data_IF_606900722576
#
_entry.id   IF_606900722576
#
_cell.length_a   1.000
_cell.length_b   1.000
_cell.length_c   1.000
_cell.angle_alpha   90.00
_cell.angle_beta   90.00
_cell.angle_gamma   90.00
#
_symmetry.space_group_name_H-M   'P 1'
#
loop_
_entity.id
_entity.type
_entity.pdbx_description
1 polymer ?
#
# COMPACT_ATOMS: atom_id res chain seq x y z
N UNK A 1 2.28 19.27 -16.30
CA UNK A 1 1.74 18.89 -15.27
C UNK A 1 2.72 17.78 -14.93
N UNK A 2 3.43 17.26 -13.72
CA UNK A 2 4.55 16.22 -13.56
C UNK A 2 3.86 14.84 -13.03
N UNK A 3 3.80 13.79 -13.61
CA UNK A 3 3.74 12.58 -13.35
C UNK A 3 4.45 12.12 -12.01
N UNK A 4 4.17 11.23 -10.84
CA UNK A 4 4.57 11.13 -9.92
C UNK A 4 4.46 9.60 -9.70
N UNK A 5 5.36 8.60 -10.20
CA UNK A 5 5.03 6.86 -10.38
C UNK A 5 5.56 6.26 -8.54
N UNK A 6 4.43 5.79 -8.63
CA UNK A 6 4.81 4.86 -7.06
C UNK A 6 4.19 3.88 -6.80
N UNK A 7 4.72 3.04 -5.40
CA UNK A 7 4.40 1.48 -5.85
C UNK A 7 3.25 1.73 -4.36
N UNK A 8 2.56 0.46 -4.36
CA UNK A 8 1.87 0.55 -2.84
C UNK A 8 1.69 -1.13 -2.60
N UNK A 9 1.96 -1.95 -1.40
CA UNK A 9 1.97 -2.72 -1.26
C UNK A 9 0.71 -3.03 0.13
N UNK A 10 -0.36 -3.80 -0.97
CA UNK A 10 -1.45 -4.57 0.18
C UNK A 10 -0.83 -5.84 0.76
N UNK A 11 -0.35 -6.21 1.59
CA UNK A 11 0.48 -6.76 2.24
C UNK A 11 -1.09 -7.64 3.11
N UNK A 12 -1.18 -8.78 2.52
CA UNK A 12 -2.16 -9.73 2.87
C UNK A 12 -1.72 -10.77 4.25
N UNK A 13 -2.11 -11.24 5.11
CA UNK A 13 -1.41 -12.25 6.05
C UNK A 13 -1.41 -13.69 5.34
N UNK A 14 -2.02 -13.65 4.18
CA UNK A 14 -1.57 -14.95 3.15
C UNK A 14 -2.03 -14.59 1.90
N UNK A 15 -1.49 -15.01 0.96
CA UNK A 15 -1.60 -14.30 -0.31
C UNK A 15 -2.51 -15.56 -1.36
N UNK A 16 -2.55 -16.02 -0.85
CA UNK A 16 -3.26 -18.04 -0.92
C UNK A 16 -5.10 -17.71 -0.56
N UNK A 17 -5.08 -17.22 0.96
CA UNK A 17 -6.72 -16.60 1.38
C UNK A 17 -6.92 -15.22 1.37
N UNK A 18 -5.65 -14.71 1.80
CA UNK A 18 -6.40 -13.26 1.64
C UNK A 18 -7.15 -12.76 2.61
N UNK A 19 -7.35 -13.09 4.12
CA UNK A 19 -8.60 -12.75 5.29
C UNK A 19 -8.14 -11.89 5.61
N UNK A 20 -7.00 -10.34 5.63
CA UNK A 20 -6.57 -9.69 6.41
C UNK A 20 -5.61 -8.82 5.44
N UNK A 21 -5.37 -7.68 5.38
CA UNK A 21 -4.71 -6.97 4.45
C UNK A 21 -4.34 -5.62 5.80
N UNK A 22 -3.00 -5.15 5.46
CA UNK A 22 -2.46 -4.33 6.32
C UNK A 22 -2.19 -3.08 5.73
N UNK A 23 -2.63 -1.86 6.92
CA UNK A 23 -3.09 -0.79 6.23
C UNK A 23 -2.21 0.25 7.64
N UNK A 24 -1.26 1.14 7.21
CA UNK A 24 -0.61 1.94 8.06
C UNK A 24 -1.70 3.93 8.08
N UNK A 25 -1.53 4.39 9.36
CA UNK A 25 -1.63 5.93 9.31
C UNK A 25 -1.04 7.04 8.81
N UNK A 26 -0.77 7.28 8.27
CA UNK A 26 0.05 8.62 7.85
C UNK A 26 0.38 9.86 9.08
N UNK A 27 1.76 9.48 9.49
CA UNK A 27 1.79 9.96 11.00
C UNK A 27 2.92 11.88 10.08
N UNK A 28 2.74 11.76 9.13
CA UNK A 28 3.02 13.39 8.89
C UNK A 28 2.29 13.89 7.58
N UNK A 29 2.69 15.41 7.21
CA UNK A 29 2.34 16.05 5.82
C UNK A 29 0.79 16.15 5.81
N UNK A 30 0.42 16.95 5.38
CA UNK A 30 -0.77 17.28 4.88
C UNK A 30 -2.11 16.61 5.11
N UNK A 31 -1.61 15.15 4.69
CA UNK A 31 -2.34 14.27 4.98
C UNK A 31 -2.66 13.16 6.27
N UNK A 32 -2.32 13.67 6.96
CA UNK A 32 -1.55 13.33 8.35
C UNK A 32 -3.05 12.80 9.05
N UNK A 33 -2.89 11.21 9.26
CA UNK A 33 -4.15 10.61 10.26
C UNK A 33 -5.12 9.93 9.10
N UNK A 34 -4.80 10.03 7.96
CA UNK A 34 -5.14 9.07 6.45
C UNK A 34 -4.86 7.81 6.33
N UNK A 35 -5.57 6.71 6.00
CA UNK A 35 -5.33 5.70 6.08
C UNK A 35 -4.04 5.27 4.70
N UNK A 36 -3.61 4.64 4.36
CA UNK A 36 -2.70 4.71 3.24
C UNK A 36 -2.06 2.77 2.98
N UNK A 37 -1.96 2.21 2.17
CA UNK A 37 -0.97 1.10 1.85
C UNK A 37 0.14 1.81 2.01
N UNK A 38 1.21 0.71 2.38
CA UNK A 38 2.80 1.35 2.43
C UNK A 38 3.59 1.27 1.44
N UNK A 39 4.62 2.20 0.67
CA UNK A 39 4.77 2.14 -0.13
C UNK A 39 5.56 3.04 -0.40
N UNK A 40 6.00 3.72 -1.35
CA UNK A 40 7.04 4.77 -2.03
C UNK A 40 6.93 5.12 -3.57
N UNK A 41 7.73 6.21 -3.99
CA UNK A 41 8.75 6.34 -4.96
C UNK A 41 9.40 5.16 -6.05
N UNK A 42 9.02 4.80 -7.11
CA UNK A 42 9.65 3.94 -7.55
C UNK A 42 11.15 5.00 -7.98
N UNK A 43 12.33 4.37 -7.81
CA UNK A 43 13.50 5.11 -8.15
C UNK A 43 13.93 5.01 -9.37
N UNK A 44 15.04 5.71 -10.30
CA UNK A 44 15.26 5.35 -11.53
C UNK A 44 16.24 4.15 -11.62
N UNK A 45 15.89 3.46 -12.80
CA UNK A 45 16.92 1.84 -13.11
C UNK A 45 16.24 0.41 -11.64
N UNK A 46 14.64 1.06 -11.13
CA UNK A 46 14.06 0.04 -10.19
C UNK A 46 12.86 -0.41 -11.59
N UNK A 47 12.41 -1.67 -10.78
CA UNK A 47 11.71 -2.21 -11.72
C UNK A 47 10.24 -1.89 -10.26
N UNK A 48 9.06 -1.95 -10.80
CA UNK A 48 7.97 -1.63 -9.54
C UNK A 48 8.21 -2.69 -8.04
N UNK A 49 8.46 -3.81 -8.96
CA UNK A 49 8.61 -4.60 -7.51
C UNK A 49 9.78 -4.42 -6.41
N UNK A 50 10.85 -4.07 -7.60
CA UNK A 50 11.86 -3.91 -6.68
C UNK A 50 11.89 -3.07 -5.55
N UNK A 51 11.68 -1.43 -6.47
CA UNK A 51 10.95 -0.47 -5.70
C UNK A 51 10.04 -0.76 -4.41
N UNK A 52 9.23 -1.81 -4.32
CA UNK A 52 8.33 -1.44 -3.29
C UNK A 52 8.78 -2.78 -2.49
N UNK A 53 9.86 -3.64 -2.56
CA UNK A 53 11.06 -4.30 -1.49
C UNK A 53 11.86 -3.42 -1.01
N UNK A 54 12.02 -2.58 -1.28
CA UNK A 54 13.36 -1.43 -1.21
C UNK A 54 12.25 -0.42 0.00
N UNK A 55 11.40 -0.24 -0.06
CA UNK A 55 10.26 0.78 0.38
C UNK A 55 9.75 0.42 1.64
N UNK A 56 9.20 -1.30 1.27
CA UNK A 56 8.96 -1.66 2.79
C UNK A 56 9.70 -1.87 3.55
N UNK A 57 10.81 -2.42 3.37
CA UNK A 57 12.49 -2.26 4.26
C UNK A 57 12.52 -1.29 4.51
N UNK A 58 12.45 -0.52 4.06
CA UNK A 58 13.19 1.50 4.62
C UNK A 58 11.94 1.93 5.64
N UNK A 59 10.25 1.59 5.04
CA UNK A 59 9.58 1.99 6.16
C UNK A 59 9.07 0.95 6.94
N UNK A 60 9.43 -0.03 7.03
CA UNK A 60 8.50 -1.29 8.03
C UNK A 60 9.80 -2.48 8.32
N UNK A 61 11.01 -2.13 8.51
CA UNK A 61 11.80 -3.35 8.38
C UNK A 61 11.69 -4.67 8.27
N UNK A 62 11.16 -4.35 6.91
CA UNK A 62 10.53 -6.25 6.58
C UNK A 62 10.78 -6.76 5.13
N UNK A 63 10.50 -7.91 5.04
CA UNK A 63 11.08 -8.71 3.93
C UNK A 63 9.31 -9.14 3.57
N UNK A 64 9.59 -8.67 2.23
CA UNK A 64 7.81 -9.38 1.50
C UNK A 64 8.70 -9.96 -0.02
N UNK A 65 7.59 -11.10 0.02
CA UNK A 65 7.13 -11.66 -1.30
C UNK A 65 6.44 -10.17 -2.27
N UNK A 66 6.28 -10.28 -3.31
CA UNK A 66 5.57 -9.24 -4.00
C UNK A 66 4.85 -10.01 -5.15
N UNK A 67 3.83 -10.23 -5.24
CA UNK A 67 2.72 -10.79 -5.85
C UNK A 67 2.03 -10.40 -7.07
N UNK A 68 0.78 -10.78 -7.47
CA UNK A 68 0.36 -9.79 -8.55
C UNK A 68 -0.03 -8.70 -8.38
N UNK A 69 -0.30 -7.85 -9.87
CA UNK A 69 -0.74 -6.44 -9.58
C UNK A 69 -2.50 -6.47 -9.73
N UNK A 70 -2.37 -5.77 -8.70
CA UNK A 70 -4.21 -5.08 -8.27
C UNK A 70 -4.61 -4.64 -9.18
N UNK A 71 -3.83 -3.38 -9.80
CA UNK A 71 -4.40 -2.73 -10.69
C UNK A 71 -3.81 -1.79 -10.43
N UNK A 72 -3.24 -0.59 -11.22
CA UNK A 72 -2.24 0.55 -11.46
C UNK A 72 -3.65 2.14 -11.30
N UNK A 73 -3.71 2.75 -10.17
CA UNK A 73 -4.64 3.77 -9.99
C UNK A 73 -3.83 5.29 -10.34
N UNK A 74 -4.50 5.97 -11.34
CA UNK A 74 -4.13 6.82 -11.60
C UNK A 74 -5.23 8.06 -10.71
N UNK A 75 -4.47 9.45 -10.52
CA UNK A 75 -5.35 10.33 -9.71
C UNK A 75 -3.97 11.96 -9.99
N UNK A 76 -5.39 12.79 -10.72
CA UNK A 76 -4.96 14.22 -10.70
C UNK A 76 -5.09 14.94 -9.11
N UNK A 77 -3.83 15.32 -8.45
CA UNK A 77 -4.13 16.41 -8.31
C UNK A 77 -3.51 17.43 -8.33
N UNK A 78 -4.04 18.88 -7.80
CA UNK A 78 -3.44 20.21 -8.31
C UNK A 78 -2.44 20.75 -8.75
N UNK A 79 -1.53 20.06 -8.43
CA UNK A 79 0.33 20.20 -8.13
C UNK A 79 0.88 19.21 -9.33
N UNK A 80 0.11 17.71 -9.90
CA UNK A 80 0.86 17.04 -9.93
C UNK A 80 -0.16 15.68 -10.59
N UNK A 81 0.27 14.70 -11.12
CA UNK A 81 -0.63 13.34 -11.27
C UNK A 81 0.21 12.34 -10.93
N UNK A 82 -0.60 11.51 -10.11
CA UNK A 82 -0.12 10.40 -9.24
C UNK A 82 -0.32 9.16 -10.27
N UNK A 83 0.57 8.26 -10.18
CA UNK A 83 0.37 7.08 -11.05
C UNK A 83 0.88 6.31 -10.05
N UNK A 84 -0.04 5.19 -9.24
CA UNK A 84 0.19 4.01 -8.40
C UNK A 84 0.12 2.74 -8.67
N UNK A 85 1.02 1.92 -8.96
CA UNK A 85 1.45 0.01 -8.98
C UNK A 85 0.98 -0.28 -7.66
N UNK A 86 -0.32 -0.91 -7.50
CA UNK A 86 -0.66 -1.36 -6.04
C UNK A 86 -0.41 -3.48 -6.54
N UNK A 87 0.26 -3.93 -5.68
CA UNK A 87 0.42 -5.21 -5.66
C UNK A 87 -0.23 -5.99 -4.45
N UNK A 88 -0.15 -7.43 -4.68
CA UNK A 88 -0.49 -8.13 -3.56
C UNK A 88 1.02 -8.67 -2.82
N UNK A 89 0.77 -8.51 -1.66
CA UNK A 89 2.26 -8.82 -1.34
C UNK A 89 2.27 -9.86 0.25
N UNK A 90 3.08 -10.51 0.55
CA UNK A 90 2.99 -11.07 2.17
C UNK A 90 4.36 -10.84 3.01
N UNK A 91 4.57 -10.88 4.12
CA UNK A 91 5.79 -11.17 4.62
C UNK A 91 6.32 -12.30 4.68
N UNK A 92 7.86 -12.43 4.33
CA UNK A 92 8.37 -13.44 4.56
C UNK A 92 9.49 -13.15 5.38
N UNK A 93 10.03 -12.57 5.86
CA UNK A 93 11.01 -12.29 6.56
C UNK A 93 10.84 -10.97 7.83
N UNK A 94 11.40 -10.82 9.08
CA UNK A 94 11.35 -9.64 9.52
C UNK A 94 9.41 -9.57 10.23
N UNK A 95 9.38 -8.43 10.78
CA UNK A 95 7.88 -7.94 11.70
C UNK A 95 7.87 -6.60 10.96
N UNK A 96 6.61 -6.26 11.17
CA UNK A 96 6.09 -5.37 10.91
C UNK A 96 6.25 -4.24 11.40
N UNK A 97 7.67 -3.52 11.62
CA UNK A 97 7.86 -2.22 12.20
C UNK A 97 7.29 -0.89 11.78
N UNK A 98 6.80 -0.42 13.05
CA UNK A 98 6.26 1.21 12.52
C UNK A 98 7.64 1.88 12.48
N UNK A 99 8.02 3.12 11.59
CA UNK A 99 9.29 3.64 11.79
C UNK A 99 9.16 5.06 11.41
N UNK A 100 7.79 5.42 10.33
CA UNK A 100 6.77 6.45 9.98
C UNK A 100 5.61 6.77 9.78
N UNK A 101 5.16 5.46 10.17
CA UNK A 101 3.77 5.38 10.52
C UNK A 101 3.25 5.89 11.98
N UNK A 102 1.57 6.72 12.01
CA UNK A 102 1.65 6.69 13.29
C UNK A 102 0.81 5.83 14.27
N UNK A 103 -0.08 4.91 13.44
CA UNK A 103 -0.52 3.48 13.18
C UNK A 103 -0.67 2.99 12.41
N UNK A 104 -1.11 1.62 12.55
CA UNK A 104 -1.15 0.35 11.82
C UNK A 104 -2.32 -0.91 12.59
N UNK A 105 -2.95 -0.85 10.73
CA UNK A 105 -3.99 -2.07 11.78
C UNK A 105 -4.12 -2.87 10.50
N UNK A 106 -4.76 -4.37 10.66
CA UNK A 106 -4.89 -5.33 9.99
C UNK A 106 -6.08 -5.43 10.15
N UNK A 107 -6.72 -5.33 8.29
CA UNK A 107 -8.23 -5.22 8.12
C UNK A 107 -8.59 -6.54 7.58
N UNK A 108 -10.01 -6.77 7.97
CA UNK A 108 -10.67 -7.82 7.36
C UNK A 108 -11.65 -7.60 6.24
N UNK A 109 -12.58 -8.05 5.37
CA UNK A 109 -12.75 -7.62 4.51
C UNK A 109 -13.99 -6.67 4.59
N UNK A 110 -14.84 -7.09 5.96
CA UNK A 110 -15.66 -6.00 6.68
C UNK A 110 -15.42 -5.00 6.88
N UNK A 111 -14.04 -4.57 7.69
CA UNK A 111 -13.57 -3.42 8.33
C UNK A 111 -12.80 -2.31 7.18
N UNK A 112 -13.03 -2.60 5.84
CA UNK A 112 -12.11 -2.17 4.70
C UNK A 112 -12.74 -0.51 4.70
N UNK A 113 -14.03 -0.43 5.15
CA UNK A 113 -14.65 0.96 4.95
C UNK A 113 -14.38 1.56 6.65
N UNK A 114 -13.56 0.54 7.61
CA UNK A 114 -13.84 1.81 8.68
C UNK A 114 -12.71 2.42 9.20
N UNK A 115 -11.73 3.08 8.03
CA UNK A 115 -10.63 3.67 8.07
C UNK A 115 -11.19 4.72 6.81
N UNK A 116 -10.61 5.59 7.13
CA UNK A 116 -10.37 7.13 6.47
C UNK A 116 -9.20 6.83 5.29
N UNK A 117 -9.55 6.32 4.08
CA UNK A 117 -8.24 6.02 2.96
C UNK A 117 -7.98 7.63 2.27
N UNK A 118 -7.35 7.63 1.57
CA UNK A 118 -7.07 8.57 0.38
C UNK A 118 -7.43 8.85 -0.52
N UNK A 119 -7.70 9.34 -1.26
CA UNK A 119 -8.18 9.32 -2.59
C UNK A 119 -7.95 8.85 -2.96
N UNK A 120 -6.54 8.01 -3.15
CA UNK A 120 -5.96 7.49 -4.39
C UNK A 120 -6.47 6.18 -3.98
N UNK A 121 -6.92 5.63 -2.84
CA UNK A 121 -7.20 4.29 -2.62
C UNK A 121 -8.15 3.97 -2.47
N UNK A 122 -9.16 4.89 -2.71
CA UNK A 122 -10.77 4.52 -2.58
C UNK A 122 -11.16 3.58 -3.72
N UNK A 123 -10.72 3.64 -4.70
CA UNK A 123 -10.79 3.39 -5.89
C UNK A 123 -10.00 1.68 -6.07
N UNK A 124 -9.47 1.66 -5.32
CA UNK A 124 -8.69 0.49 -5.07
C UNK A 124 -9.35 -0.26 -4.12
N UNK A 125 -9.59 -0.06 -2.90
CA UNK A 125 -10.47 -0.79 -1.63
C UNK A 125 -11.26 -1.51 -2.70
N UNK A 126 -12.09 -1.08 -3.45
CA UNK A 126 -13.45 -2.15 -4.01
C UNK A 126 -12.38 -3.11 -4.93
N UNK A 127 -11.06 -2.85 -5.63
CA UNK A 127 -10.61 -4.32 -6.16
C UNK A 127 -10.24 -5.08 -5.39
N UNK A 128 -9.61 -4.92 -4.28
CA UNK A 128 -9.19 -5.27 -3.03
C UNK A 128 -9.99 -6.34 -2.54
N UNK A 129 -11.56 -5.61 -2.18
CA UNK A 129 -12.48 -6.13 -1.74
C UNK A 129 -13.26 -7.86 -2.53
N UNK A 130 -13.13 -7.21 -3.27
CA UNK A 130 -13.29 -8.17 -4.47
C UNK A 130 -12.54 -9.84 -4.11
N UNK A 131 -11.18 -9.11 -4.12
CA UNK A 131 -10.08 -10.64 -4.01
C UNK A 131 -10.02 -11.04 -2.96
N UNK A 132 -10.40 -10.57 -1.48
CA UNK A 132 -10.62 -11.03 -0.06
C UNK A 132 -11.54 -12.11 -0.11
N UNK A 133 -10.73 -13.10 0.62
CA UNK A 133 -11.75 -14.52 1.03
C UNK A 133 -12.12 -14.15 2.10
N UNK A 134 -13.69 -13.98 2.74
CA UNK A 134 -14.40 -14.18 3.72
C UNK A 134 -14.75 -15.13 4.31
#
# INVERSE_FOLDING_TARGET
>A
MKTIKVVAAVICDNMKEKNKIFATARGYGELKGGWEFPGGKIEAGETPQEALKREIMEELDTEIKVGDLIDTIEYGYPTFHLSMDCFWAEVTAGHLELKEAEAAKWLTKDQLNSVAGLPADITLIEKIRRNMDN
#
